data_IF_337868695492
#
_entry.id   IF_337868695492
#
_cell.length_a   1.000
_cell.length_b   1.000
_cell.length_c   1.000
_cell.angle_alpha   90.00
_cell.angle_beta   90.00
_cell.angle_gamma   90.00
#
_symmetry.space_group_name_H-M   'P 1'
#
loop_
_entity.id
_entity.type
_entity.pdbx_description
1 polymer ?
#
# COMPACT_ATOMS: atom_id res chain seq x y z
N UNK A 1 12.84 3.73 9.27
CA UNK A 1 14.13 2.56 8.96
C UNK A 1 14.86 2.24 9.47
N UNK A 2 15.64 2.68 9.88
CA UNK A 2 17.02 2.84 10.83
C UNK A 2 16.80 2.25 12.13
N UNK A 3 15.46 2.82 12.43
CA UNK A 3 15.37 2.87 14.16
C UNK A 3 14.89 1.30 14.22
N UNK A 4 14.08 1.06 13.42
CA UNK A 4 13.58 -0.54 13.23
C UNK A 4 14.46 -1.84 13.20
N UNK A 5 15.75 -1.15 12.24
CA UNK A 5 16.47 -2.39 11.50
C UNK A 5 17.80 -2.44 12.94
N UNK A 6 17.56 -0.83 13.82
CA UNK A 6 18.89 -1.19 14.45
C UNK A 6 17.97 -2.37 15.67
N UNK A 7 17.00 -2.28 16.42
CA UNK A 7 16.47 -3.16 17.12
C UNK A 7 16.67 -4.53 16.78
N UNK A 8 15.74 -4.66 15.61
CA UNK A 8 16.26 -6.00 15.06
C UNK A 8 17.89 -6.85 15.20
N UNK A 9 18.40 -6.36 14.65
CA UNK A 9 20.19 -6.26 14.70
C UNK A 9 20.30 -6.42 16.06
N UNK A 10 19.87 -5.69 17.05
CA UNK A 10 20.26 -5.76 18.38
C UNK A 10 19.83 -7.41 18.48
N UNK A 11 18.10 -7.84 18.77
CA UNK A 11 17.94 -8.82 18.80
C UNK A 11 18.56 -9.86 18.61
N UNK A 12 19.11 -9.99 17.20
CA UNK A 12 19.46 -11.58 16.62
C UNK A 12 20.97 -10.87 16.82
N UNK A 13 22.23 -9.98 17.65
CA UNK A 13 22.91 -9.89 18.39
C UNK A 13 23.06 -10.59 19.84
N UNK A 14 21.86 -10.40 20.64
CA UNK A 14 21.57 -10.77 21.83
C UNK A 14 21.25 -12.52 22.17
N UNK A 15 20.87 -13.10 20.70
CA UNK A 15 20.84 -14.09 20.70
C UNK A 15 21.44 -15.35 20.28
N UNK A 16 22.59 -14.43 19.32
CA UNK A 16 23.62 -15.17 18.06
C UNK A 16 25.07 -15.44 18.79
N UNK A 17 25.83 -16.21 18.42
CA UNK A 17 26.96 -15.91 19.08
C UNK A 17 28.10 -15.66 17.51
N UNK A 18 29.25 -15.35 17.47
CA UNK A 18 30.05 -15.49 16.53
C UNK A 18 29.59 -15.49 14.70
N UNK A 19 29.43 -16.88 14.94
CA UNK A 19 28.64 -17.76 13.78
C UNK A 19 27.59 -17.38 13.38
N UNK A 20 26.83 -16.30 14.07
CA UNK A 20 25.38 -16.26 13.63
C UNK A 20 24.47 -17.36 13.80
N UNK A 21 24.83 -18.42 14.75
CA UNK A 21 24.04 -19.74 15.15
C UNK A 21 23.05 -19.32 16.79
N UNK A 22 22.66 -19.41 17.03
CA UNK A 22 21.61 -19.10 18.15
C UNK A 22 22.49 -19.79 19.34
N UNK A 23 22.99 -19.06 20.38
CA UNK A 23 24.12 -19.54 21.10
C UNK A 23 23.58 -19.25 22.85
N UNK A 24 23.19 -20.09 23.54
CA UNK A 24 22.20 -20.17 24.80
C UNK A 24 22.97 -19.50 26.20
N UNK A 25 24.47 -18.98 25.76
CA UNK A 25 25.08 -18.36 26.75
C UNK A 25 25.34 -17.11 26.80
N UNK A 26 24.28 -16.57 25.56
CA UNK A 26 23.65 -14.89 25.57
C UNK A 26 22.52 -14.44 26.14
N UNK A 27 21.99 -16.24 26.51
CA UNK A 27 20.73 -15.99 27.46
C UNK A 27 20.87 -16.61 28.70
N UNK A 28 20.94 -15.77 30.01
CA UNK A 28 20.67 -16.05 30.97
C UNK A 28 19.72 -16.85 31.70
N UNK A 29 18.62 -17.22 31.39
CA UNK A 29 17.39 -17.47 31.90
C UNK A 29 16.29 -17.51 31.24
N UNK A 30 15.24 -18.17 31.55
CA UNK A 30 13.52 -18.19 30.73
C UNK A 30 12.91 -16.69 30.70
N UNK A 31 13.36 -16.04 31.81
CA UNK A 31 12.93 -14.43 31.92
C UNK A 31 13.74 -13.91 30.84
N UNK A 32 15.05 -13.77 30.65
CA UNK A 32 15.68 -12.99 29.53
C UNK A 32 14.98 -13.37 27.97
N UNK A 33 14.13 -14.90 28.16
CA UNK A 33 13.91 -15.15 26.56
C UNK A 33 12.41 -14.49 26.46
N UNK A 34 11.79 -14.45 27.98
CA UNK A 34 10.36 -14.12 27.65
C UNK A 34 10.39 -12.39 27.30
N UNK A 35 11.18 -11.91 27.89
CA UNK A 35 11.81 -10.34 27.90
C UNK A 35 12.07 -10.23 26.11
N UNK A 36 13.12 -11.01 25.27
CA UNK A 36 13.46 -10.89 24.00
C UNK A 36 11.95 -11.08 23.00
N UNK A 37 11.32 -12.34 23.37
CA UNK A 37 9.62 -12.58 22.99
C UNK A 37 8.84 -11.36 23.07
N UNK A 38 8.88 -10.39 24.09
CA UNK A 38 8.16 -9.43 24.22
C UNK A 38 8.58 -8.23 23.36
N UNK A 39 10.23 -8.02 23.51
CA UNK A 39 10.46 -7.08 22.69
C UNK A 39 10.06 -6.85 21.22
N UNK A 40 10.41 -8.14 20.58
CA UNK A 40 10.25 -8.57 19.25
C UNK A 40 8.26 -8.50 19.34
N UNK A 41 7.81 -8.97 19.89
CA UNK A 41 6.13 -8.61 19.81
C UNK A 41 5.66 -7.27 20.05
N UNK A 42 6.76 -6.27 20.77
CA UNK A 42 6.07 -4.94 20.33
C UNK A 42 6.50 -4.41 19.14
N UNK A 43 7.92 -4.68 18.94
CA UNK A 43 8.43 -4.58 17.50
C UNK A 43 7.45 -4.47 16.48
N UNK A 44 7.11 -5.77 16.14
CA UNK A 44 5.72 -5.69 15.29
C UNK A 44 4.49 -5.51 15.15
N UNK A 45 4.32 -4.68 16.59
CA UNK A 45 3.26 -3.80 16.81
C UNK A 45 3.33 -1.78 16.37
N UNK A 46 4.48 -2.05 16.05
CA UNK A 46 5.05 -0.62 15.61
C UNK A 46 5.19 -0.45 14.16
N UNK A 47 5.53 -1.76 13.31
CA UNK A 47 4.87 -2.03 12.12
C UNK A 47 3.41 -1.80 11.21
N UNK A 48 3.62 -1.68 9.91
CA UNK A 48 2.47 -1.25 9.43
C UNK A 48 1.03 -2.44 9.20
N UNK A 49 0.09 -2.48 8.74
CA UNK A 49 -0.71 -3.41 8.89
C UNK A 49 -0.53 -4.51 8.20
N UNK A 50 0.28 -4.59 7.45
CA UNK A 50 0.66 -6.12 6.31
C UNK A 50 1.70 -6.89 7.22
N UNK A 51 2.44 -6.26 8.06
CA UNK A 51 2.83 -7.10 9.69
C UNK A 51 1.70 -7.78 10.69
N UNK A 52 0.62 -7.68 10.14
CA UNK A 52 -0.13 -8.42 11.14
C UNK A 52 -0.20 -10.03 11.07
N UNK A 53 -0.07 -10.52 9.66
CA UNK A 53 0.65 -12.13 9.25
C UNK A 53 1.62 -12.80 10.30
N UNK A 54 2.62 -11.91 10.31
CA UNK A 54 3.57 -12.00 10.99
C UNK A 54 3.43 -11.98 12.45
N UNK A 55 2.76 -11.07 13.38
CA UNK A 55 2.15 -10.91 14.27
C UNK A 55 1.62 -12.36 15.02
N UNK A 56 0.47 -12.52 13.65
CA UNK A 56 -0.53 -13.39 14.40
C UNK A 56 0.04 -14.68 13.89
N UNK A 57 0.85 -15.41 13.58
CA UNK A 57 1.64 -16.41 13.55
C UNK A 57 2.84 -16.40 14.25
N UNK A 58 3.38 -15.01 15.20
CA UNK A 58 4.31 -15.15 16.22
C UNK A 58 3.20 -15.76 17.30
N UNK A 59 1.93 -15.06 17.48
CA UNK A 59 1.56 -15.43 18.71
C UNK A 59 0.66 -16.88 19.27
N UNK A 60 0.95 -17.76 17.33
CA UNK A 60 0.39 -18.57 17.43
C UNK A 60 1.10 -19.96 17.39
N UNK A 61 2.18 -19.49 17.32
CA UNK A 61 3.42 -20.36 17.32
C UNK A 61 3.82 -21.00 18.41
N UNK A 62 3.42 -22.44 19.10
CA UNK A 62 3.44 -22.98 20.02
C UNK A 62 4.87 -23.76 20.30
N UNK A 63 5.76 -23.72 19.62
CA UNK A 63 7.15 -23.70 19.46
C UNK A 63 7.97 -22.10 20.50
N UNK A 64 7.62 -21.26 20.25
CA UNK A 64 7.86 -20.11 21.34
C UNK A 64 7.20 -19.80 22.67
N UNK A 65 5.91 -20.63 23.11
CA UNK A 65 5.76 -21.02 24.10
C UNK A 65 5.56 -22.07 25.10
N UNK A 66 5.54 -23.17 24.00
CA UNK A 66 6.25 -24.38 24.98
C UNK A 66 7.42 -25.39 24.82
N UNK A 67 8.06 -24.74 23.87
CA UNK A 67 9.26 -25.23 23.01
C UNK A 67 10.51 -25.50 24.36
N UNK A 68 11.23 -25.66 23.75
CA UNK A 68 12.49 -25.70 24.88
C UNK A 68 13.32 -24.60 24.76
N UNK A 69 14.04 -23.96 25.58
CA UNK A 69 14.75 -22.47 25.18
C UNK A 69 15.83 -22.91 24.19
N UNK A 70 16.22 -23.70 23.50
CA UNK A 70 17.16 -23.50 22.07
C UNK A 70 16.03 -23.24 20.78
N UNK A 71 15.03 -23.95 21.13
CA UNK A 71 13.89 -24.00 19.94
C UNK A 71 13.12 -22.48 19.56
N UNK A 72 12.95 -22.03 21.12
CA UNK A 72 12.51 -20.44 21.48
C UNK A 72 13.06 -20.17 20.82
N UNK A 73 14.40 -19.65 20.96
CA UNK A 73 15.67 -19.02 20.10
C UNK A 73 15.96 -19.55 19.03
N UNK A 74 15.42 -20.32 18.28
CA UNK A 74 15.85 -20.54 16.94
C UNK A 74 14.43 -20.19 16.08
N UNK A 75 13.57 -20.32 16.75
CA UNK A 75 12.01 -19.83 16.07
C UNK A 75 12.12 -17.91 15.74
N UNK A 76 12.45 -17.94 17.24
CA UNK A 76 12.69 -15.75 17.41
C UNK A 76 13.66 -15.93 15.99
N UNK A 77 14.51 -16.29 16.09
CA UNK A 77 15.73 -15.71 14.97
C UNK A 77 14.85 -15.76 13.50
N UNK A 78 14.46 -17.22 13.43
CA UNK A 78 13.58 -17.31 11.82
C UNK A 78 12.67 -16.14 12.05
N UNK A 79 11.68 -15.71 12.12
CA UNK A 79 10.56 -14.07 12.88
C UNK A 79 11.58 -12.97 12.41
N UNK A 80 12.95 -13.12 13.25
CA UNK A 80 14.18 -11.66 12.89
C UNK A 80 14.32 -11.63 11.72
N UNK A 81 14.42 -12.81 10.88
CA UNK A 81 15.58 -12.66 9.77
C UNK A 81 14.12 -12.66 8.85
N UNK A 82 13.28 -13.09 8.71
CA UNK A 82 11.65 -12.53 7.82
C UNK A 82 11.32 -11.03 7.86
N UNK A 83 11.41 -10.83 8.87
CA UNK A 83 10.65 -9.37 9.58
C UNK A 83 11.62 -8.44 8.09
N UNK A 84 13.23 -8.65 8.92
CA UNK A 84 13.95 -8.25 8.10
C UNK A 84 14.09 -8.44 6.97
N UNK A 85 13.67 -9.28 6.18
CA UNK A 85 13.65 -9.18 4.55
C UNK A 85 12.57 -8.48 4.16
N UNK A 86 11.37 -8.97 4.80
CA UNK A 86 10.49 -8.02 4.03
C UNK A 86 10.47 -6.29 4.38
N UNK A 87 10.47 -5.72 6.00
CA UNK A 87 11.48 -4.20 5.52
C UNK A 87 12.31 -3.98 4.46
N UNK A 88 13.37 -4.98 4.37
CA UNK A 88 14.35 -4.67 3.20
C UNK A 88 13.57 -4.53 1.60
N UNK A 89 12.74 -5.43 1.53
CA UNK A 89 12.04 -5.46 0.39
C UNK A 89 10.74 -4.63 0.63
N UNK A 90 10.91 -3.35 1.72
CA UNK A 90 9.45 -2.47 1.65
C UNK A 90 8.04 -3.16 1.46
N UNK A 91 7.69 -4.61 1.81
CA UNK A 91 6.51 -4.87 1.86
C UNK A 91 5.79 -5.15 3.58
N UNK A 92 6.75 -4.43 4.25
CA UNK A 92 5.95 -3.99 5.73
C UNK A 92 6.91 -2.89 5.70
N UNK A 93 6.35 -2.38 6.92
CA UNK A 93 7.07 -0.87 6.96
C UNK A 93 7.15 -0.10 8.14
N UNK A 94 7.41 0.67 9.26
CA UNK A 94 7.19 1.47 10.19
C UNK A 94 5.63 2.03 10.51
N UNK A 95 4.88 1.80 11.09
CA UNK A 95 4.17 3.23 11.41
C UNK A 95 4.18 4.19 11.25
N UNK A 96 3.63 5.26 10.13
CA UNK A 96 3.80 6.25 10.10
C UNK A 96 5.32 6.54 9.06
N UNK A 97 5.24 6.02 8.24
CA UNK A 97 6.41 5.77 7.06
C UNK A 97 5.50 6.43 6.07
N UNK A 98 5.77 7.68 5.81
CA UNK A 98 5.81 8.45 3.93
C UNK A 98 6.59 8.00 3.24
N UNK A 99 6.11 6.77 2.18
CA UNK A 99 6.88 6.82 0.63
C UNK A 99 6.67 8.16 0.09
N UNK A 100 7.96 8.75 -0.12
CA UNK A 100 7.90 9.97 -1.12
C UNK A 100 7.43 9.60 -2.68
N UNK A 101 6.76 10.88 -2.56
CA UNK A 101 5.75 10.93 -3.94
C UNK A 101 6.68 10.33 -5.19
N UNK A 102 5.98 9.49 -6.19
CA UNK A 102 6.54 9.53 -7.75
C UNK A 102 6.94 10.63 -8.81
N UNK A 103 7.62 10.95 -8.87
CA UNK A 103 7.62 11.91 -10.33
C UNK A 103 6.42 11.84 -11.42
N UNK A 104 5.64 12.62 -11.01
CA UNK A 104 4.23 13.02 -11.80
C UNK A 104 4.88 13.63 -13.16
N UNK A 105 5.81 14.11 -13.65
CA UNK A 105 6.24 15.36 -14.21
C UNK A 105 6.42 14.24 -15.65
N UNK A 106 6.98 13.31 -15.71
CA UNK A 106 7.12 12.34 -16.27
C UNK A 106 5.82 11.34 -17.05
N UNK A 107 4.70 12.22 -16.58
CA UNK A 107 3.45 11.53 -17.18
C UNK A 107 3.04 12.81 -18.28
N UNK A 108 2.70 12.35 -19.81
CA UNK A 108 2.45 13.20 -20.99
C UNK A 108 0.96 13.80 -20.30
N UNK A 109 1.11 15.16 -20.72
CA UNK A 109 0.02 16.08 -19.92
C UNK A 109 -0.18 16.90 -18.37
N UNK A 110 1.44 16.01 -17.82
CA UNK A 110 1.43 16.93 -16.66
C UNK A 110 1.83 18.24 -16.52
N UNK A 111 0.68 19.34 -16.15
CA UNK A 111 1.33 20.64 -15.59
C UNK A 111 1.88 20.45 -14.41
N UNK A 112 2.89 20.93 -14.32
CA UNK A 112 3.67 21.96 -12.94
C UNK A 112 2.90 21.57 -11.93
N UNK A 113 1.87 22.64 -12.31
CA UNK A 113 1.01 22.73 -10.69
C UNK A 113 0.75 21.36 -10.26
N UNK A 114 -0.09 21.01 -11.38
CA UNK A 114 -0.69 19.78 -10.99
C UNK A 114 0.50 18.59 -10.17
N UNK A 115 1.55 18.65 -11.06
CA UNK A 115 2.28 17.66 -9.95
C UNK A 115 2.41 18.10 -8.62
N UNK A 116 2.87 19.14 -8.58
CA UNK A 116 3.09 19.94 -7.51
C UNK A 116 1.84 19.64 -5.99
N UNK A 117 0.40 19.58 -6.93
CA UNK A 117 -0.74 18.83 -6.32
C UNK A 117 -0.83 17.42 -5.96
N UNK A 118 -0.57 16.82 -7.00
CA UNK A 118 -0.48 15.46 -6.72
C UNK A 118 0.88 15.11 -5.89
N UNK A 119 1.40 15.38 -5.61
CA UNK A 119 2.60 15.23 -4.40
C UNK A 119 2.38 15.36 -3.48
N UNK A 120 1.50 16.70 -3.16
CA UNK A 120 0.73 16.64 -2.00
C UNK A 120 -0.20 15.83 -1.21
N UNK A 121 -0.59 15.19 -2.34
CA UNK A 121 -1.91 14.36 -2.38
C UNK A 121 -1.76 12.89 -2.27
N UNK A 122 -0.61 12.70 -2.76
CA UNK A 122 0.06 11.54 -2.20
C UNK A 122 0.41 11.26 -1.05
N UNK A 123 1.33 12.32 -0.35
CA UNK A 123 1.83 12.83 1.27
C UNK A 123 0.23 12.31 2.29
N UNK A 124 -0.69 13.24 1.67
CA UNK A 124 -2.15 13.42 2.32
C UNK A 124 -3.05 11.67 2.55
N UNK A 125 -2.39 11.44 1.25
CA UNK A 125 -3.26 9.99 1.59
C UNK A 125 -2.53 8.81 2.72
N UNK A 126 -1.17 8.79 2.10
CA UNK A 126 -0.40 7.86 3.23
C UNK A 126 -0.50 8.92 4.63
N UNK A 127 -0.81 9.95 5.04
CA UNK A 127 -0.91 10.04 6.74
C UNK A 127 -2.57 9.54 6.69
N UNK A 128 -3.48 10.09 5.86
CA UNK A 128 -4.88 9.50 6.20
C UNK A 128 -5.05 7.61 6.19
N UNK A 129 -4.58 7.18 5.54
CA UNK A 129 -4.30 5.64 5.65
C UNK A 129 -3.67 5.49 7.25
N UNK A 130 -2.37 5.62 7.68
CA UNK A 130 -1.73 5.73 9.02
C UNK A 130 -2.44 6.08 10.48
N UNK A 131 -3.09 6.85 9.54
CA UNK A 131 -4.07 7.95 10.81
C UNK A 131 -5.77 6.58 11.40
N UNK A 132 -5.79 5.41 10.11
CA UNK A 132 -6.89 4.70 9.86
C UNK A 132 -8.28 5.33 9.79
N UNK A 133 -8.03 7.09 8.81
CA UNK A 133 -8.95 7.70 8.27
C UNK A 133 -9.58 6.67 6.71
N UNK A 134 -9.99 5.75 6.90
CA UNK A 134 -10.03 4.76 5.53
C UNK A 134 -10.92 5.69 4.45
N UNK A 135 -11.93 6.24 4.83
CA UNK A 135 -12.78 7.07 3.84
C UNK A 135 -11.92 8.15 3.37
N UNK A 136 -11.35 8.78 3.96
CA UNK A 136 -10.73 10.23 3.44
C UNK A 136 -9.17 9.42 2.25
N UNK A 137 -8.79 7.85 3.22
CA UNK A 137 -7.43 7.65 1.83
C UNK A 137 -8.00 7.32 0.62
N UNK A 138 -10.00 6.66 0.63
CA UNK A 138 -9.91 6.20 -0.60
C UNK A 138 -10.43 7.18 -1.66
N UNK A 139 -11.23 8.28 -0.75
CA UNK A 139 -11.55 10.00 -1.90
C UNK A 139 -10.35 10.22 -2.15
N UNK A 140 -9.05 10.17 -1.26
CA UNK A 140 -8.37 11.20 -2.08
C UNK A 140 -7.42 10.18 -3.17
N UNK A 141 -7.10 8.91 -3.01
CA UNK A 141 -6.53 7.51 -4.11
C UNK A 141 -7.74 8.04 -5.22
N UNK A 142 -8.60 7.89 -5.21
CA UNK A 142 -9.52 7.97 -6.22
C UNK A 142 -9.71 9.57 -6.88
N UNK A 143 -9.23 10.79 -6.55
CA UNK A 143 -9.78 11.87 -7.10
C UNK A 143 -8.10 11.91 -7.79
N UNK A 144 -6.96 11.58 -6.72
CA UNK A 144 -5.60 11.86 -7.31
C UNK A 144 -5.67 11.06 -8.60
N UNK A 145 -6.17 9.51 -8.67
CA UNK A 145 -5.71 9.03 -10.05
C UNK A 145 -6.66 9.26 -10.79
N UNK A 146 -8.04 10.19 -10.59
CA UNK A 146 -8.91 10.56 -11.75
C UNK A 146 -7.83 11.97 -12.18
N UNK A 147 -6.71 12.37 -11.82
CA UNK A 147 -6.79 13.64 -12.37
C UNK A 147 -5.17 12.98 -12.62
N UNK A 148 -4.80 12.49 -12.75
CA UNK A 148 -3.47 11.50 -13.30
C UNK A 148 -3.86 11.09 -14.92
N UNK A 149 -5.19 10.33 -14.63
CA UNK A 149 -5.53 9.90 -16.03
C UNK A 149 -5.80 10.92 -16.61
N UNK A 150 -6.78 12.04 -16.38
CA UNK A 150 -7.06 12.91 -17.28
C UNK A 150 -6.45 13.76 -17.67
N UNK A 151 -4.87 14.27 -16.88
CA UNK A 151 -4.00 14.57 -17.67
C UNK A 151 -3.07 13.76 -18.62
N UNK A 152 -3.26 12.64 -18.66
CA UNK A 152 -2.93 11.85 -19.53
C UNK A 152 -3.52 11.64 -20.64
N UNK A 153 -4.60 11.52 -20.69
CA UNK A 153 -6.34 11.21 -21.39
C UNK A 153 -5.99 12.64 -22.11
N UNK A 154 -6.05 13.57 -21.50
CA UNK A 154 -5.91 14.82 -22.42
C UNK A 154 -4.68 14.84 -23.61
N UNK A 155 -3.48 14.61 -22.78
CA UNK A 155 -2.71 14.43 -24.10
C UNK A 155 -2.47 13.88 -25.16
N UNK A 156 -3.32 13.07 -25.22
CA UNK A 156 -3.92 11.76 -26.57
C UNK A 156 -5.21 11.74 -26.75
N UNK A 157 -5.58 12.99 -26.73
CA UNK A 157 -6.99 13.28 -26.83
C UNK A 157 -7.36 12.25 -28.09
N UNK A 158 -6.81 12.63 -29.34
CA UNK A 158 -7.79 12.00 -30.71
C UNK A 158 -7.30 10.63 -30.31
N UNK A 159 -6.70 9.99 -29.83
CA UNK A 159 -6.44 8.77 -29.31
C UNK A 159 -7.31 8.31 -28.72
N UNK A 160 -7.58 8.80 -27.43
CA UNK A 160 -8.69 8.25 -26.22
C UNK A 160 -10.23 8.65 -26.87
N UNK A 161 -10.47 9.39 -27.92
CA UNK A 161 -11.58 9.90 -28.18
C UNK A 161 -11.98 8.70 -29.44
N UNK A 162 -10.75 7.99 -29.95
CA UNK A 162 -11.26 7.18 -30.56
C UNK A 162 -11.30 5.60 -30.20
N UNK A 163 -10.73 5.10 -28.86
CA UNK A 163 -10.98 4.30 -28.22
C UNK A 163 -12.27 2.99 -28.08
N UNK A 164 -12.88 2.60 -28.00
CA UNK A 164 -14.28 1.66 -28.76
C UNK A 164 -14.77 1.99 -26.92
N UNK A 165 -13.60 2.04 -25.68
CA UNK A 165 -14.24 2.05 -24.52
C UNK A 165 -14.33 3.90 -24.11
N UNK A 166 -14.29 4.67 -24.98
CA UNK A 166 -14.61 5.99 -24.70
C UNK A 166 -15.71 6.46 -24.52
N UNK A 167 -16.40 6.81 -23.34
CA UNK A 167 -17.63 7.21 -22.99
C UNK A 167 -18.36 7.67 -24.41
N UNK A 168 -19.83 7.43 -24.74
CA UNK A 168 -20.57 8.05 -25.54
C UNK A 168 -21.47 9.20 -25.19
N UNK A 169 -22.51 9.69 -25.76
CA UNK A 169 -23.25 10.68 -25.64
C UNK A 169 -24.66 9.59 -26.43
N UNK A 170 -25.91 10.36 -26.23
CA UNK A 170 -27.21 9.50 -27.03
C UNK A 170 -26.92 9.83 -28.29
N UNK A 171 -26.03 11.22 -29.32
CA UNK A 171 -25.98 10.89 -30.15
C UNK A 171 -24.79 9.88 -30.71
N UNK A 172 -23.97 9.44 -30.10
CA UNK A 172 -23.27 8.40 -30.60
C UNK A 172 -21.81 9.37 -30.51
N UNK A 173 -21.65 10.49 -30.35
CA UNK A 173 -20.33 10.88 -30.35
C UNK A 173 -19.35 11.19 -28.86
N UNK A 174 -18.14 11.20 -28.86
CA UNK A 174 -17.86 10.83 -27.58
C UNK A 174 -17.48 11.78 -26.59
N UNK A 175 -18.01 11.75 -25.52
CA UNK A 175 -18.40 12.98 -24.47
C UNK A 175 -16.55 13.72 -24.05
N UNK A 176 -16.61 15.03 -23.93
CA UNK A 176 -15.48 15.40 -23.68
C UNK A 176 -14.82 14.96 -22.49
N UNK A 177 -13.43 14.48 -22.94
CA UNK A 177 -12.30 14.02 -22.11
C UNK A 177 -12.79 14.18 -20.52
N UNK A 178 -13.06 15.38 -20.32
CA UNK A 178 -13.07 16.43 -18.57
C UNK A 178 -14.48 15.69 -17.94
N UNK A 179 -15.58 15.24 -18.75
CA UNK A 179 -16.73 14.96 -18.20
C UNK A 179 -16.61 12.92 -17.76
N UNK A 180 -15.65 12.33 -17.88
CA UNK A 180 -15.36 11.04 -17.80
C UNK A 180 -15.14 10.85 -16.07
N UNK A 181 -15.84 9.70 -15.82
CA UNK A 181 -15.72 9.17 -14.66
C UNK A 181 -14.54 8.41 -14.46
N UNK A 182 -13.52 8.08 -13.40
CA UNK A 182 -12.63 7.41 -13.05
C UNK A 182 -12.59 6.16 -13.61
N UNK A 183 -13.96 5.43 -13.91
CA UNK A 183 -14.23 3.75 -13.98
C UNK A 183 -13.95 3.84 -15.97
N UNK A 184 -14.18 5.06 -16.30
CA UNK A 184 -14.33 4.99 -18.20
C UNK A 184 -12.87 5.12 -18.53
N UNK A 185 -12.15 6.66 -17.59
CA UNK A 185 -10.23 6.95 -17.69
C UNK A 185 -9.82 5.53 -17.67
N UNK A 186 -10.08 4.83 -16.83
CA UNK A 186 -9.41 3.39 -16.28
C UNK A 186 -9.20 2.27 -17.61
N UNK A 187 -10.84 2.11 -18.03
CA UNK A 187 -11.71 1.39 -19.09
C UNK A 187 -10.18 2.04 -20.27
N UNK A 188 -10.71 3.32 -21.03
CA UNK A 188 -9.57 3.65 -21.57
C UNK A 188 -8.13 3.46 -21.56
N UNK A 189 -7.70 3.64 -20.55
CA UNK A 189 -5.98 3.44 -20.32
C UNK A 189 -6.03 1.92 -20.41
N UNK A 190 -6.72 1.01 -20.24
CA UNK A 190 -6.38 -0.14 -20.20
C UNK A 190 -6.46 -0.53 -21.95
N UNK A 191 -7.68 0.03 -22.26
CA UNK A 191 -7.06 0.14 -24.04
C UNK A 191 -6.40 0.78 -24.69
N UNK A 192 -5.81 1.45 -24.55
CA UNK A 192 -4.69 2.31 -25.00
C UNK A 192 -3.09 1.74 -24.49
N UNK A 193 -3.38 0.57 -22.98
CA UNK A 193 -2.12 -0.29 -22.95
C UNK A 193 -0.77 0.69 -21.97
N UNK A 194 -1.98 1.63 -21.32
CA UNK A 194 -1.01 2.54 -20.44
C UNK A 194 -1.25 1.88 -18.82
N UNK A 195 -2.03 1.24 -18.44
CA UNK A 195 -2.20 -0.08 -17.88
C UNK A 195 -2.62 -1.27 -17.75
N UNK A 196 -2.02 -2.32 -17.22
CA UNK A 196 -2.46 -3.86 -17.30
C UNK A 196 -3.39 -4.59 -16.27
N UNK A 197 -3.71 -3.83 -15.55
CA UNK A 197 -4.93 -3.94 -14.73
C UNK A 197 -6.04 -4.00 -15.20
N UNK A 198 -6.74 -5.18 -15.26
CA UNK A 198 -8.01 -5.29 -15.68
C UNK A 198 -8.73 -4.27 -14.49
N UNK A 199 -9.85 -3.37 -15.38
CA UNK A 199 -10.86 -2.90 -15.02
C UNK A 199 -11.90 -3.34 -13.33
N UNK A 200 -12.31 -4.80 -14.11
CA UNK A 200 -12.74 -5.79 -13.17
C UNK A 200 -11.81 -5.78 -11.91
N UNK A 201 -10.88 -5.72 -11.66
CA UNK A 201 -9.39 -5.89 -10.79
C UNK A 201 -9.75 -5.10 -9.62
N UNK A 202 -9.99 -4.01 -10.44
CA UNK A 202 -9.62 -2.97 -9.21
C UNK A 202 -11.36 -2.39 -8.74
N UNK A 203 -10.97 -2.48 -7.13
CA UNK A 203 -11.65 -2.27 -6.24
C UNK A 203 -12.95 -1.26 -6.62
N UNK A 204 -14.41 -1.63 -6.26
CA UNK A 204 -15.17 -1.05 -6.75
C UNK A 204 -15.27 0.28 -6.26
N UNK A 205 -15.20 -0.30 -4.57
CA UNK A 205 -14.37 1.23 -3.89
C UNK A 205 -13.70 2.66 -4.36
N UNK A 206 -13.27 2.05 -5.19
CA UNK A 206 -11.89 3.22 -5.24
C UNK A 206 -12.28 3.18 -6.93
N UNK A 207 -12.98 2.87 -7.87
CA UNK A 207 -13.60 3.18 -9.07
C UNK A 207 -14.87 4.66 -8.92
N UNK A 208 -15.39 4.49 -7.64
CA UNK A 208 -16.76 4.96 -7.28
C UNK A 208 -16.56 5.65 -6.58
N UNK A 209 -15.19 6.11 -5.61
CA UNK A 209 -15.01 6.87 -4.88
C UNK A 209 -16.28 8.19 -4.60
N UNK A 210 -16.51 9.11 -5.53
CA UNK A 210 -16.88 10.11 -5.46
C UNK A 210 -18.44 9.79 -4.70
N UNK A 211 -19.28 8.51 -4.86
CA UNK A 211 -20.30 8.01 -4.19
C UNK A 211 -19.36 7.50 -2.87
N UNK A 212 -18.63 7.89 -2.24
CA UNK A 212 -18.18 8.02 -0.69
C UNK A 212 -18.61 9.51 -0.12
N UNK A 213 -18.53 10.63 -1.08
CA UNK A 213 -18.05 11.88 -0.63
C UNK A 213 -19.26 12.38 0.33
N UNK A 214 -20.76 11.79 -0.69
CA UNK A 214 -22.32 11.80 -0.34
C UNK A 214 -22.74 11.22 0.40
N UNK A 215 -22.80 11.04 2.27
CA UNK A 215 -23.38 9.79 2.91
C UNK A 215 -24.65 9.60 2.35
N UNK A 216 -25.62 9.65 1.89
CA UNK A 216 -26.91 9.37 1.39
C UNK A 216 -26.41 8.55 -0.11
N UNK A 217 -25.55 8.60 -0.80
CA UNK A 217 -24.96 7.58 -1.66
C UNK A 217 -24.37 6.71 -1.70
N UNK A 218 -23.26 7.00 -0.93
CA UNK A 218 -22.85 5.52 0.51
C UNK A 218 -23.45 4.88 0.87
N UNK A 219 -24.54 5.06 1.35
CA UNK A 219 -25.56 4.20 1.89
C UNK A 219 -25.90 3.30 1.04
N UNK A 220 -26.87 4.15 -0.44
CA UNK A 220 -27.75 3.42 -1.23
C UNK A 220 -26.76 2.45 -1.86
N UNK A 221 -25.41 2.99 -2.22
CA UNK A 221 -24.19 2.05 -2.87
C UNK A 221 -23.67 0.93 -2.51
N UNK A 222 -24.08 0.73 -1.16
CA UNK A 222 -23.64 -0.46 -0.43
C UNK A 222 -22.49 -0.92 -0.18
N UNK A 223 -21.67 0.17 -0.23
CA UNK A 223 -20.11 0.80 0.19
C UNK A 223 -19.62 0.67 1.20
N UNK A 224 -18.93 -0.84 1.93
CA UNK A 224 -18.49 -0.30 3.17
C UNK A 224 -17.20 -0.19 2.94
N UNK A 225 -16.44 0.46 3.90
CA UNK A 225 -15.02 0.90 3.96
C UNK A 225 -14.39 0.84 5.04
N UNK A 226 -13.73 -0.40 4.60
CA UNK A 226 -12.88 -1.28 5.68
C UNK A 226 -11.24 -0.97 5.59
N UNK A 227 -10.65 -1.00 6.42
CA UNK A 227 -9.05 -1.19 6.69
C UNK A 227 -8.58 -1.82 5.58
N UNK A 228 -9.17 -3.08 5.12
CA UNK A 228 -8.54 -3.72 4.39
C UNK A 228 -8.67 -3.24 2.68
N UNK A 229 -9.90 -3.24 2.72
CA UNK A 229 -10.19 -2.32 1.30
C UNK A 229 -9.57 -0.96 1.01
N UNK A 230 -8.72 -0.33 2.23
CA UNK A 230 -7.87 1.04 1.74
C UNK A 230 -6.16 0.29 1.34
N UNK A 231 -6.08 -0.82 2.15
CA UNK A 231 -4.84 -1.69 2.03
C UNK A 231 -4.51 -2.11 0.41
N UNK A 232 -5.71 -2.88 -0.17
CA UNK A 232 -6.04 -3.49 -1.45
C UNK A 232 -6.11 -2.41 -2.19
N UNK A 233 -6.76 -1.39 -2.25
CA UNK A 233 -7.11 -0.14 -2.99
C UNK A 233 -5.32 0.64 -3.35
N UNK A 234 -4.87 0.77 -1.98
CA UNK A 234 -3.62 1.22 -2.11
C UNK A 234 -2.75 0.83 -2.67
N UNK A 235 -2.25 -0.67 -2.59
CA UNK A 235 -2.03 -1.55 -3.68
C UNK A 235 -2.34 -1.16 -4.82
N UNK A 236 -3.12 -1.04 -5.49
CA UNK A 236 -3.80 -1.00 -6.70
C UNK A 236 -3.34 0.48 -7.21
N UNK A 237 -3.74 1.60 -6.09
CA UNK A 237 -3.20 2.76 -6.80
C UNK A 237 -2.29 3.17 -7.24
N UNK A 238 -1.23 2.70 -6.53
CA UNK A 238 0.22 2.62 -6.53
C UNK A 238 0.45 1.59 -8.11
N UNK A 239 0.66 0.61 -7.93
CA UNK A 239 0.27 0.06 -9.57
C UNK A 239 0.12 0.18 -10.85
N UNK A 240 -1.38 1.24 -10.74
CA UNK A 240 -1.74 1.92 -11.77
C UNK A 240 -0.61 3.67 -12.07
N UNK A 241 -0.32 3.59 -10.82
CA UNK A 241 0.54 5.01 -11.17
C UNK A 241 1.60 4.33 -11.52
N UNK A 242 2.39 3.88 -11.09
CA UNK A 242 3.34 2.92 -11.88
C UNK A 242 3.80 2.92 -13.30
N UNK A 243 2.56 2.13 -13.39
CA UNK A 243 2.37 1.76 -15.01
C UNK A 243 1.99 2.61 -16.00
N UNK A 244 1.29 3.80 -15.33
CA UNK A 244 0.86 5.07 -16.12
C UNK A 244 2.12 5.80 -16.38
N UNK A 245 2.92 5.89 -15.37
CA UNK A 245 4.35 6.37 -16.00
C UNK A 245 4.97 6.06 -16.46
N UNK A 246 5.60 4.59 -16.69
CA UNK A 246 6.26 3.97 -17.15
C UNK A 246 5.72 3.71 -18.72
N UNK A 247 4.86 4.22 -19.12
CA UNK A 247 3.54 4.23 -20.76
C UNK A 247 3.89 5.88 -21.39
N UNK A 248 5.02 6.26 -20.89
CA UNK A 248 5.13 7.91 -21.22
C UNK A 248 6.52 7.93 -22.06
#
# INVERSE_FOLDING_TARGET
MERVEAVLNSLVRDITGSDGRVSLDHVADENAIALKLLEFRMLLGTLSREAVYIRDKFDQDAALHEGSTAERLERLLAYLHTTRKLLRARLIMPLGTVVSPPDFSVIPGMLPELDDLLRKRWTEIQTARNAGSSLAAIVLMGSTLEGILLARTSAADARALRSRRAPRDSQGDPKPVATWSLSELLAVAGELGWIRIELSEVRPILRRYHQLIHPYQQTHARLPVSADDVQVAWQQFARIVKEIRASG
#
